data_IF_873678058825
#
_entry.id   IF_873678058825
#
_cell.length_a   1.000
_cell.length_b   1.000
_cell.length_c   1.000
_cell.angle_alpha   90.00
_cell.angle_beta   90.00
_cell.angle_gamma   90.00
#
_symmetry.space_group_name_H-M   'P 1'
#
loop_
_entity.id
_entity.type
_entity.pdbx_description
1 polymer ?
#
# COMPACT_ATOMS: atom_id res chain seq x y z
N UNK A 1 14.72 4.86 -3.01
CA UNK A 1 14.11 4.25 -1.47
C UNK A 1 15.55 4.25 -0.81
N UNK A 2 15.59 4.55 0.63
CA UNK A 2 16.14 4.96 1.72
C UNK A 2 16.99 3.19 2.18
N UNK A 3 18.38 3.21 2.28
CA UNK A 3 19.26 2.14 2.35
C UNK A 3 19.18 1.64 3.67
N UNK A 4 18.68 2.48 4.32
CA UNK A 4 18.87 2.00 6.04
C UNK A 4 17.17 1.34 6.15
N UNK A 5 16.32 1.74 5.26
CA UNK A 5 15.36 0.75 5.64
C UNK A 5 15.21 -0.17 4.87
N UNK A 6 16.31 -1.08 4.78
CA UNK A 6 16.16 -2.21 4.15
C UNK A 6 17.02 -3.12 4.02
N UNK A 7 17.42 -4.73 3.96
CA UNK A 7 18.24 -5.89 4.16
C UNK A 7 18.43 -6.37 2.87
N UNK A 8 19.24 -6.80 3.05
CA UNK A 8 20.00 -7.48 1.89
C UNK A 8 19.87 -8.91 1.57
N UNK A 9 18.84 -9.21 0.50
CA UNK A 9 18.45 -10.77 0.64
C UNK A 9 19.61 -11.55 -0.28
N UNK A 10 20.43 -10.57 -1.66
CA UNK A 10 21.58 -11.39 -2.02
C UNK A 10 22.40 -10.31 -2.76
N UNK A 11 23.47 -10.37 -3.62
CA UNK A 11 24.17 -9.22 -4.35
C UNK A 11 23.34 -8.40 -4.99
N UNK A 12 22.22 -8.94 -5.83
CA UNK A 12 21.69 -7.98 -6.39
C UNK A 12 20.08 -7.15 -5.98
N UNK A 13 19.16 -8.37 -5.15
CA UNK A 13 18.13 -7.51 -4.26
C UNK A 13 18.57 -7.69 -3.08
N UNK A 14 17.61 -6.61 -2.70
CA UNK A 14 17.05 -5.68 -0.96
C UNK A 14 16.07 -6.37 -1.16
N UNK A 15 15.27 -6.61 0.58
CA UNK A 15 13.98 -6.44 0.97
C UNK A 15 13.76 -5.22 2.01
N UNK A 16 12.28 -4.64 1.70
CA UNK A 16 12.00 -3.37 2.85
C UNK A 16 12.13 -4.13 4.41
N UNK A 17 12.75 -3.74 5.11
CA UNK A 17 12.90 -4.45 6.49
C UNK A 17 11.68 -4.34 6.91
N UNK A 18 11.21 -5.69 7.78
CA UNK A 18 9.64 -6.24 8.44
C UNK A 18 9.16 -6.86 7.54
N UNK A 19 9.63 -7.24 6.61
CA UNK A 19 8.83 -7.63 5.04
C UNK A 19 9.90 -9.27 4.79
N UNK A 20 10.71 -9.72 5.78
CA UNK A 20 11.25 -10.69 5.82
C UNK A 20 11.06 -12.10 6.26
N UNK A 21 9.78 -11.78 6.82
CA UNK A 21 8.84 -12.68 7.52
C UNK A 21 7.43 -12.64 7.83
N UNK A 22 6.64 -13.03 7.95
CA UNK A 22 5.07 -13.27 8.05
C UNK A 22 5.11 -13.45 9.56
N UNK A 23 3.60 -12.48 10.32
CA UNK A 23 3.10 -11.25 9.29
C UNK A 23 4.32 -9.98 9.09
N UNK A 24 4.17 -10.35 7.60
CA UNK A 24 4.89 -9.07 6.94
C UNK A 24 4.54 -7.23 7.19
N UNK A 25 5.26 -6.53 7.69
CA UNK A 25 4.75 -5.04 8.54
C UNK A 25 5.79 -4.28 8.39
N UNK A 26 6.27 -3.78 6.57
CA UNK A 26 7.39 -2.85 6.13
C UNK A 26 7.63 -1.63 7.63
N UNK A 27 9.02 -1.36 7.96
CA UNK A 27 9.34 -0.15 8.57
C UNK A 27 8.59 0.87 8.05
N UNK A 28 9.16 1.59 7.00
CA UNK A 28 7.72 2.78 6.12
C UNK A 28 6.86 2.61 6.75
N UNK A 29 5.67 1.71 6.71
CA UNK A 29 4.34 1.76 7.43
C UNK A 29 3.79 2.78 8.30
N UNK A 30 3.67 3.65 8.65
CA UNK A 30 3.30 4.22 9.43
C UNK A 30 1.64 4.22 9.96
N UNK A 31 1.22 4.03 10.93
CA UNK A 31 -0.35 3.27 11.31
C UNK A 31 -0.80 2.65 11.65
N UNK A 32 -1.86 2.06 11.90
CA UNK A 32 -2.28 1.08 12.02
C UNK A 32 -3.67 0.45 10.91
N UNK A 33 -3.52 -0.57 10.30
CA UNK A 33 -4.25 -1.11 9.39
C UNK A 33 -5.83 -1.41 10.08
N UNK A 34 -6.75 -0.99 8.91
CA UNK A 34 -8.09 -1.08 9.32
C UNK A 34 -9.02 0.84 10.27
N UNK A 35 -7.43 1.44 10.75
CA UNK A 35 -7.46 3.37 10.61
C UNK A 35 -7.15 3.67 10.00
N UNK A 36 -6.08 4.32 9.77
CA UNK A 36 -5.23 4.90 9.33
C UNK A 36 -3.87 4.82 8.53
N UNK A 37 -3.05 4.82 7.96
CA UNK A 37 -2.00 4.20 7.07
C UNK A 37 -1.09 4.86 6.37
N UNK A 38 0.42 5.55 6.32
CA UNK A 38 0.41 6.17 5.42
C UNK A 38 2.12 5.65 5.10
N UNK A 39 2.76 5.64 3.92
CA UNK A 39 4.03 5.43 3.85
C UNK A 39 5.12 6.62 4.18
N UNK A 40 6.01 6.29 5.11
CA UNK A 40 6.54 7.69 5.10
C UNK A 40 7.48 7.59 4.09
N UNK A 41 8.04 7.14 3.49
CA UNK A 41 8.48 7.09 2.30
C UNK A 41 8.51 7.18 0.88
N UNK A 42 7.22 7.94 0.73
CA UNK A 42 6.01 7.38 -0.59
C UNK A 42 6.88 7.63 -1.65
N UNK A 43 7.05 9.01 -1.71
CA UNK A 43 8.23 9.19 -3.49
C UNK A 43 9.70 8.43 -3.74
N UNK A 44 10.22 7.67 -2.33
CA UNK A 44 11.15 6.79 -2.44
C UNK A 44 11.24 5.69 -2.77
N UNK A 45 9.68 5.23 -2.64
CA UNK A 45 9.43 3.89 -2.86
C UNK A 45 9.97 3.03 -3.81
N UNK A 46 10.21 1.40 -3.65
CA UNK A 46 10.72 0.47 -4.42
C UNK A 46 9.82 0.34 -5.80
N UNK A 47 10.40 -0.09 -6.52
CA UNK A 47 9.65 -0.65 -8.39
C UNK A 47 8.62 -1.30 -7.61
N UNK A 48 8.93 -2.18 -6.49
CA UNK A 48 8.13 -3.07 -6.62
C UNK A 48 6.77 -2.31 -5.70
N UNK A 49 6.79 -1.48 -4.35
CA UNK A 49 5.71 -0.70 -4.41
C UNK A 49 5.03 0.12 -5.15
N UNK A 50 5.81 0.79 -6.41
CA UNK A 50 5.13 1.90 -7.52
C UNK A 50 4.34 1.12 -8.44
N UNK A 51 4.70 -0.33 -8.89
CA UNK A 51 4.18 -1.29 -9.62
C UNK A 51 2.83 -1.80 -9.17
N UNK A 52 2.39 -1.88 -7.93
CA UNK A 52 1.66 -1.86 -7.24
C UNK A 52 0.14 -1.50 -7.40
N UNK A 53 -0.82 -1.85 -8.11
CA UNK A 53 -2.14 -1.02 -8.10
C UNK A 53 -3.28 -1.09 -7.19
N UNK A 54 -3.36 -0.32 -7.03
CA UNK A 54 -4.24 0.03 -5.92
C UNK A 54 -5.60 -0.77 -6.18
N UNK A 55 -6.81 -1.37 -5.66
CA UNK A 55 -7.82 -1.75 -6.28
C UNK A 55 -9.16 -0.66 -6.67
N UNK A 56 -9.72 -0.65 -7.38
CA UNK A 56 -10.32 0.60 -8.41
C UNK A 56 -9.85 1.96 -8.50
N UNK A 57 -8.01 1.97 -8.99
CA UNK A 57 -7.57 3.10 -9.42
C UNK A 57 -8.11 2.85 -10.98
N UNK A 58 -8.26 2.19 -11.86
CA UNK A 58 -8.55 1.76 -13.28
C UNK A 58 -9.73 0.99 -13.23
N UNK A 59 -11.14 1.40 -11.82
CA UNK A 59 -12.15 0.72 -11.84
C UNK A 59 -12.24 -0.42 -11.94
N UNK A 60 -11.22 -1.40 -11.96
CA UNK A 60 -10.99 -2.50 -11.57
C UNK A 60 -10.80 -3.18 -10.29
N UNK A 61 -11.53 -4.22 -9.74
CA UNK A 61 -10.47 -4.69 -8.36
C UNK A 61 -9.35 -5.60 -8.43
N UNK A 62 -8.56 -5.33 -7.42
CA UNK A 62 -7.47 -5.90 -7.33
C UNK A 62 -7.27 -7.22 -6.57
N UNK A 63 -7.45 -8.54 -6.30
CA UNK A 63 -7.52 -9.39 -5.52
C UNK A 63 -6.51 -9.57 -4.58
N UNK A 64 -5.27 -8.65 -5.14
CA UNK A 64 -4.44 -8.60 -3.85
C UNK A 64 -4.53 -7.59 -2.44
N UNK A 65 -5.52 -6.76 -2.96
CA UNK A 65 -6.00 -5.72 -1.72
C UNK A 65 -6.78 -6.75 -1.16
N UNK A 66 -7.72 -7.34 -1.76
CA UNK A 66 -8.90 -8.03 -0.70
C UNK A 66 -8.12 -9.15 0.21
N UNK A 67 -6.76 -10.00 -0.57
CA UNK A 67 -6.10 -10.98 0.27
C UNK A 67 -5.68 -10.39 1.21
N UNK A 68 -4.70 -8.87 1.30
CA UNK A 68 -4.32 -8.19 1.91
C UNK A 68 -5.34 -7.88 3.36
N UNK A 69 -6.23 -7.33 2.89
CA UNK A 69 -7.35 -7.19 3.96
C UNK A 69 -7.90 -8.32 4.72
N UNK A 70 -8.35 -9.30 4.16
CA UNK A 70 -8.78 -10.41 4.93
C UNK A 70 -7.29 -11.03 5.73
N UNK A 71 -6.10 -11.07 5.62
CA UNK A 71 -5.58 -10.85 6.48
C UNK A 71 -5.36 -10.46 7.67
N UNK A 72 -5.63 -9.20 7.62
CA UNK A 72 -6.36 -8.44 9.08
C UNK A 72 -7.55 -8.37 9.50
N UNK A 73 -8.26 -9.15 8.90
CA UNK A 73 -10.49 -9.45 9.19
C UNK A 73 -10.95 -8.15 8.77
N UNK A 74 -10.37 -7.96 7.72
CA UNK A 74 -10.88 -6.25 7.33
C UNK A 74 -11.68 -7.23 6.01
N UNK A 75 -13.26 -6.27 5.71
CA UNK A 75 -13.84 -6.91 4.43
C UNK A 75 -13.63 -6.09 3.29
N UNK A 76 -14.04 -7.43 1.95
CA UNK A 76 -13.07 -6.71 0.91
C UNK A 76 -13.60 -5.05 0.42
N UNK A 77 -13.07 -4.92 -0.84
CA UNK A 77 -13.10 -3.17 -1.12
C UNK A 77 -13.99 -3.53 -2.15
N UNK A 78 -15.43 -2.15 -1.66
CA UNK A 78 -16.09 -2.42 -3.13
C UNK A 78 -15.63 -1.26 -3.67
N UNK A 79 -16.15 -0.77 -5.32
CA UNK A 79 -16.01 0.32 -5.89
C UNK A 79 -16.38 1.57 -5.14
N UNK A 80 -15.59 2.77 -5.63
CA UNK A 80 -15.70 3.94 -4.73
C UNK A 80 -16.96 4.57 -5.75
N UNK A 81 -17.60 4.80 -4.59
CA UNK A 81 -18.85 5.65 -4.65
C UNK A 81 -18.31 6.90 -5.74
N UNK A 82 -18.71 7.24 -7.23
CA UNK A 82 -18.42 8.38 -8.23
C UNK A 82 -18.68 9.50 -7.30
N UNK A 83 -18.17 10.89 -6.96
CA UNK A 83 -18.89 11.94 -6.31
C UNK A 83 -19.72 12.34 -7.56
N UNK A 84 -20.92 12.45 -7.21
CA UNK A 84 -22.31 12.92 -8.49
C UNK A 84 -21.44 14.10 -8.27
N UNK A 85 -20.92 15.26 -9.03
CA UNK A 85 -20.53 16.52 -9.18
C UNK A 85 -20.97 16.92 -7.92
N UNK A 86 -19.47 17.32 -6.92
CA UNK A 86 -19.18 18.38 -6.47
C UNK A 86 -19.29 19.96 -7.04
N UNK A 87 -20.36 20.87 -6.52
CA UNK A 87 -20.76 22.09 -7.21
C UNK A 87 -19.09 22.70 -7.01
N UNK A 88 -19.05 23.39 -7.77
CA UNK A 88 -17.50 23.90 -8.69
C UNK A 88 -17.06 25.11 -7.09
N UNK A 89 -16.24 24.18 -6.43
CA UNK A 89 -15.70 25.54 -5.56
C UNK A 89 -15.48 26.59 -6.27
N UNK A 90 -16.41 27.60 -5.79
CA UNK A 90 -16.01 29.27 -5.94
C UNK A 90 -15.21 29.50 -4.94
N UNK A 91 -14.22 30.90 -5.90
CA UNK A 91 -13.19 31.02 -4.86
C UNK A 91 -13.24 31.69 -4.12
#
# INVERSE_FOLDING_TARGET
>A
MPDELTVQVNPQMVAMSGTESRPVRCVGLLGEVGCGVRCTVYEQRSSTCREFEAAWANGQPNPACDAARAAYGLPPLTPPLQPHLAPGRVA
#
